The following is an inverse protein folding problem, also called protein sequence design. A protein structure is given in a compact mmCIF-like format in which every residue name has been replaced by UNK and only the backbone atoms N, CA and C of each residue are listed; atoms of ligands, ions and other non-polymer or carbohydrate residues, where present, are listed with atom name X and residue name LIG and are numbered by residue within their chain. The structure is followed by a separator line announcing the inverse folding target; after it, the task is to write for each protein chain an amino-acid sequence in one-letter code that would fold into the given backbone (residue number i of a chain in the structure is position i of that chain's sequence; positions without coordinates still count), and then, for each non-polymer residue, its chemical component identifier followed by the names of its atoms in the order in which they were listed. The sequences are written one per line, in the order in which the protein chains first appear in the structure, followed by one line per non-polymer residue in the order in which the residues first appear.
data_IF_406604210962
#
_entry.id   IF_406604210962
#
_cell.length_a   1.000
_cell.length_b   1.000
_cell.length_c   1.000
_cell.angle_alpha   90.00
_cell.angle_beta   90.00
_cell.angle_gamma   90.00
#
_symmetry.space_group_name_H-M   'P 1'
#
loop_
_entity.id
_entity.type
_entity.pdbx_description
1 polymer ?
#
# COMPACT_ATOMS: atom_id res chain seq x y z
N UNK A 1 -4.28 -2.07 -13.30
CA UNK A 1 -3.48 -2.07 -14.96
C UNK A 1 -2.22 -1.20 -14.19
N UNK A 2 -0.97 -1.76 -14.83
CA UNK A 2 0.46 -1.66 -14.45
C UNK A 2 0.90 -0.51 -15.18
N UNK A 3 1.15 0.65 -14.29
CA UNK A 3 1.95 1.94 -15.06
C UNK A 3 3.62 1.61 -15.29
N UNK A 4 3.92 2.14 -16.38
CA UNK A 4 5.49 1.96 -16.06
C UNK A 4 6.39 3.51 -16.27
N UNK A 5 6.93 3.68 -15.55
CA UNK A 5 7.65 5.28 -15.63
C UNK A 5 8.86 5.25 -15.84
N UNK A 6 9.81 5.78 -16.91
CA UNK A 6 11.55 5.72 -16.51
C UNK A 6 12.30 6.94 -17.16
N UNK A 7 13.29 6.48 -16.97
CA UNK A 7 14.27 7.59 -17.85
C UNK A 7 15.05 6.62 -18.15
N UNK A 8 16.75 7.42 -18.63
CA UNK A 8 18.03 6.57 -18.96
C UNK A 8 18.33 5.55 -17.39
N UNK A 9 18.39 5.59 -16.68
CA UNK A 9 18.44 4.87 -15.28
C UNK A 9 17.85 3.94 -14.68
N UNK A 10 16.55 4.10 -14.65
CA UNK A 10 15.53 3.98 -13.60
C UNK A 10 13.92 3.39 -14.79
N UNK A 11 13.87 2.06 -14.06
CA UNK A 11 12.45 2.03 -14.37
C UNK A 11 11.51 1.63 -13.83
N UNK A 12 10.15 2.37 -13.13
CA UNK A 12 9.59 2.24 -12.26
C UNK A 12 8.07 1.50 -12.51
N UNK A 13 7.59 0.50 -11.81
CA UNK A 13 6.47 -0.32 -12.33
C UNK A 13 5.29 0.34 -10.99
N UNK A 14 4.48 0.74 -11.39
CA UNK A 14 2.98 1.18 -10.28
C UNK A 14 2.11 0.48 -10.51
N UNK A 15 0.99 -0.55 -9.68
CA UNK A 15 -0.27 -0.93 -10.11
C UNK A 15 -1.32 -0.12 -9.61
N UNK A 16 -2.26 -0.12 -10.32
CA UNK A 16 -3.91 0.63 -9.56
C UNK A 16 -4.12 0.38 -8.91
N UNK A 17 -3.66 -1.34 -8.32
CA UNK A 17 -4.15 -1.74 -6.90
C UNK A 17 -3.56 -1.32 -5.77
N UNK A 18 -4.51 -0.36 -5.03
CA UNK A 18 -3.48 0.71 -4.09
C UNK A 18 -1.83 1.33 -4.30
N UNK A 19 -1.65 1.90 -5.00
CA UNK A 19 -0.76 2.58 -5.80
C UNK A 19 0.06 1.68 -5.83
N UNK A 20 0.33 0.37 -5.50
CA UNK A 20 1.45 -0.14 -5.24
C UNK A 20 2.44 -0.53 -6.44
N UNK A 21 3.61 -0.32 -5.59
CA UNK A 21 5.28 -0.09 -6.39
C UNK A 21 5.62 -1.81 -6.25
N UNK A 22 5.24 -2.15 -7.86
CA UNK A 22 5.14 -3.89 -8.35
C UNK A 22 6.80 -4.10 -8.66
N UNK A 23 7.60 -2.81 -9.23
CA UNK A 23 9.22 -3.08 -9.75
C UNK A 23 9.60 -2.04 -9.69
N UNK A 24 11.16 -1.44 -9.55
CA UNK A 24 12.09 -0.33 -9.35
C UNK A 24 13.69 -1.20 -9.69
N UNK A 25 13.67 -0.50 -11.07
CA UNK A 25 14.61 -1.31 -12.10
C UNK A 25 15.92 -0.41 -12.06
N UNK A 26 17.42 -0.97 -11.39
CA UNK A 26 17.95 -0.22 -12.03
C UNK A 26 18.61 -0.60 -13.50
N UNK A 27 18.56 0.26 -14.29
CA UNK A 27 18.77 -0.09 -15.73
C UNK A 27 20.47 -0.56 -15.94
N UNK A 28 21.78 0.02 -14.62
CA UNK A 28 22.84 -0.26 -15.31
C UNK A 28 23.27 -1.76 -15.33
N UNK A 29 22.31 -2.28 -14.60
CA UNK A 29 22.67 -3.70 -13.62
C UNK A 29 21.86 -4.60 -13.47
N UNK A 30 20.41 -4.04 -14.37
CA UNK A 30 19.46 -4.78 -15.15
C UNK A 30 18.60 -5.40 -13.44
N UNK A 31 18.67 -4.80 -12.37
CA UNK A 31 18.45 -5.39 -11.04
C UNK A 31 17.03 -4.46 -10.13
N UNK A 32 15.86 -5.84 -10.28
CA UNK A 32 15.06 -5.27 -9.35
C UNK A 32 15.09 -5.35 -8.27
N UNK A 33 15.20 -4.00 -7.80
CA UNK A 33 15.15 -4.11 -6.08
C UNK A 33 13.89 -3.89 -5.16
N UNK A 34 12.66 -4.32 -6.04
CA UNK A 34 11.44 -4.66 -5.03
C UNK A 34 10.90 -6.25 -5.60
N UNK A 35 11.02 -6.45 -4.12
CA UNK A 35 9.97 -8.05 -3.96
C UNK A 35 8.14 -7.69 -4.20
N UNK A 36 8.33 -8.65 -5.20
CA UNK A 36 6.79 -8.19 -5.97
C UNK A 36 6.32 -9.56 -6.75
N UNK A 37 5.14 -9.27 -7.26
CA UNK A 37 4.43 -10.49 -7.79
C UNK A 37 4.41 -10.12 -9.49
N UNK A 38 4.37 -11.08 -10.10
CA UNK A 38 4.17 -11.19 -11.73
C UNK A 38 3.16 -10.49 -12.28
N UNK A 39 2.31 -10.85 -11.71
CA UNK A 39 0.76 -10.31 -12.37
C UNK A 39 -0.07 -9.35 -11.13
N UNK A 40 -1.11 -8.65 -11.81
CA UNK A 40 -1.76 -7.75 -10.96
C UNK A 40 -2.70 -8.01 -10.25
N UNK A 41 -3.32 -9.77 -10.80
CA UNK A 41 -4.41 -10.39 -9.78
C UNK A 41 -3.43 -10.65 -8.32
N UNK A 42 -2.48 -11.12 -8.47
CA UNK A 42 -1.39 -11.56 -7.37
C UNK A 42 -1.68 -9.94 -6.04
N UNK A 43 -1.37 -8.79 -6.54
CA UNK A 43 -1.66 -7.98 -5.92
C UNK A 43 -3.20 -7.25 -4.90
N UNK A 44 -4.47 -8.33 -5.86
CA UNK A 44 -5.21 -7.90 -4.58
C UNK A 44 -5.58 -8.72 -3.26
N UNK A 45 -4.51 -9.66 -3.57
CA UNK A 45 -4.60 -10.71 -2.50
C UNK A 45 -3.16 -10.74 -1.95
N UNK A 46 -2.52 -9.46 -1.71
CA UNK A 46 -1.26 -9.07 -0.92
C UNK A 46 -1.73 -8.27 0.29
N UNK A 47 -2.71 -8.92 1.13
CA UNK A 47 -2.97 -8.79 2.57
C UNK A 47 -2.16 -9.42 3.35
N UNK A 48 -1.34 -10.35 3.66
CA UNK A 48 -0.20 -10.63 4.67
C UNK A 48 1.10 -9.93 4.64
N UNK A 49 1.82 -10.15 2.95
CA UNK A 49 2.98 -9.51 3.03
C UNK A 49 2.91 -7.81 2.90
N UNK A 50 1.65 -7.61 2.28
CA UNK A 50 1.79 -6.53 1.78
C UNK A 50 2.98 -5.67 1.03
N UNK A 51 3.71 -6.21 0.17
CA UNK A 51 4.90 -5.73 -0.99
C UNK A 51 4.49 -4.88 -1.49
N UNK A 52 5.51 -3.93 -1.59
CA UNK A 52 5.17 -2.63 -2.27
C UNK A 52 4.29 -2.22 -1.74
N UNK A 53 3.68 -2.10 -1.21
CA UNK A 53 2.33 -1.62 -0.72
C UNK A 53 2.12 0.54 -0.48
N UNK A 54 1.20 1.03 -0.65
CA UNK A 54 1.67 2.56 -0.37
C UNK A 54 0.50 2.48 0.74
N UNK A 55 0.89 3.23 1.66
CA UNK A 55 -0.27 2.98 3.03
C UNK A 55 -0.09 4.64 2.54
N UNK A 56 -2.00 4.34 3.59
CA UNK A 56 -2.87 5.12 3.74
C UNK A 56 -4.47 5.03 3.46
N UNK A 57 -5.20 6.01 3.95
CA UNK A 57 -4.84 7.26 3.78
C UNK A 57 -4.17 7.99 5.36
N UNK A 58 -4.17 7.12 6.01
CA UNK A 58 -3.77 6.62 7.49
C UNK A 58 -2.36 5.72 7.46
N UNK A 59 -1.81 6.42 8.60
CA UNK A 59 -0.39 4.97 8.47
C UNK A 59 -0.27 4.94 9.95
N UNK A 60 -0.39 3.98 10.52
CA UNK A 60 0.17 3.48 11.69
C UNK A 60 -1.08 3.75 12.50
N UNK A 61 -1.31 3.39 13.78
CA UNK A 61 -2.00 2.88 14.56
C UNK A 61 -3.33 4.11 15.43
N UNK A 62 -4.59 3.77 15.39
CA UNK A 62 -5.38 4.84 15.98
C UNK A 62 -6.50 4.12 16.92
N UNK A 63 -5.35 4.98 17.99
CA UNK A 63 -5.98 3.71 19.46
C UNK A 63 -7.50 3.89 19.70
N UNK A 64 -8.07 2.55 20.25
CA UNK A 64 -9.48 2.56 20.26
C UNK A 64 -10.78 2.21 18.79
N UNK A 65 -9.90 2.83 17.65
CA UNK A 65 -10.52 2.74 16.63
C UNK A 65 -11.25 3.74 16.08
N UNK A 66 -10.63 4.71 16.79
CA UNK A 66 -11.83 6.09 16.93
C UNK A 66 -11.25 7.38 17.09
N UNK A 67 -12.09 8.77 16.99
CA UNK A 67 -11.53 9.85 17.50
C UNK A 67 -12.98 10.77 17.34
N UNK A 68 -12.73 11.87 18.27
CA UNK A 68 -13.72 12.95 18.28
C UNK A 68 -13.13 14.38 17.54
N UNK A 69 -13.93 14.83 16.81
CA UNK A 69 -13.90 16.46 15.90
C UNK A 69 -14.85 16.93 16.06
N UNK A 70 -14.64 18.37 16.84
CA UNK A 70 -15.82 18.92 17.18
C UNK A 70 -17.01 18.42 17.81
N UNK A 71 -16.58 18.08 18.75
CA UNK A 71 -17.72 16.64 19.41
C UNK A 71 -18.44 15.54 18.92
N UNK A 72 -17.70 15.47 17.67
CA UNK A 72 -18.28 14.39 16.70
C UNK A 72 -17.21 13.54 17.27
N UNK A 73 -18.28 12.05 17.15
CA UNK A 73 -17.18 10.88 17.39
C UNK A 73 -17.31 10.14 16.33
N UNK A 74 -16.29 9.63 15.77
CA UNK A 74 -16.01 8.96 14.10
C UNK A 74 -15.20 7.33 14.74
N UNK A 75 -16.39 6.62 14.34
CA UNK A 75 -15.47 5.11 14.27
C UNK A 75 -15.13 4.31 13.41
N UNK A 76 -14.06 3.77 13.56
CA UNK A 76 -12.58 3.28 12.25
C UNK A 76 -13.16 1.78 12.45
N UNK A 77 -13.38 0.97 11.45
CA UNK A 77 -12.51 -0.26 11.18
C UNK A 77 -11.49 -0.91 12.03
N UNK A 78 -12.04 -1.26 12.85
CA UNK A 78 -10.50 -2.40 13.45
C UNK A 78 -10.44 -3.70 12.82
N UNK A 79 -9.03 -3.69 12.17
CA UNK A 79 -8.37 -4.59 12.08
C UNK A 79 -7.14 -5.22 12.95
N UNK A 80 -7.21 -4.48 13.27
CA UNK A 80 -6.14 -5.54 15.28
C UNK A 80 -7.08 -5.39 16.07
N UNK A 81 -7.01 -6.14 17.34
CA UNK A 81 -7.76 -6.22 18.28
C UNK A 81 -7.75 -4.53 19.41
N UNK A 82 -9.08 -3.91 18.96
CA UNK A 82 -8.76 -2.79 19.54
C UNK A 82 -8.23 -1.35 19.02
N UNK A 83 -7.86 -1.68 17.71
CA UNK A 83 -6.92 -0.75 17.12
C UNK A 83 -7.48 -0.70 15.79
N UNK A 84 -7.20 0.12 14.95
CA UNK A 84 -7.36 0.79 13.86
C UNK A 84 -6.20 1.04 13.22
N UNK A 85 -5.80 -0.04 12.25
CA UNK A 85 -3.87 0.23 11.92
C UNK A 85 -3.81 0.25 9.97
N UNK A 86 -3.13 1.30 9.88
CA UNK A 86 -3.65 2.02 8.39
C UNK A 86 -4.29 1.74 7.51
N UNK A 87 -5.26 2.32 8.25
CA UNK A 87 -6.45 2.62 7.66
C UNK A 87 -7.78 2.09 7.61
N UNK A 88 -7.20 0.91 8.45
CA UNK A 88 -8.57 -0.51 8.79
C UNK A 88 -8.44 -1.35 7.28
N UNK A 89 -9.44 -2.00 7.47
CA UNK A 89 -9.81 -2.95 6.00
C UNK A 89 -9.49 -3.08 4.52
N UNK A 90 -9.03 -1.84 4.43
CA UNK A 90 -8.22 -1.96 2.91
C UNK A 90 -9.67 -0.74 2.05
N UNK A 91 -9.91 0.34 2.73
CA UNK A 91 -10.60 1.32 1.86
C UNK A 91 -9.69 2.40 1.50
N UNK A 92 -8.71 2.30 0.34
CA UNK A 92 -8.68 3.06 -0.31
C UNK A 92 -8.84 3.63 -1.88
#
# INVERSE_FOLDING_TARGET
MIYTIENEYLRVKVSTVGATLVSFIDKKTNTDIVLGFDDQASYFKNTGPHLGATVGRNANRIADGGFVINGEKYQLSLNEPGICLHSGVGDL
#
